data_IF_710739236549
#
_entry.id   IF_710739236549
#
_cell.length_a   1.000
_cell.length_b   1.000
_cell.length_c   1.000
_cell.angle_alpha   90.00
_cell.angle_beta   90.00
_cell.angle_gamma   90.00
#
_symmetry.space_group_name_H-M   'P 1'
#
loop_
_entity.id
_entity.type
_entity.pdbx_description
1 polymer ?
#
# COMPACT_ATOMS: atom_id res chain seq x y z
N UNK A 1 2.34 35.80 -5.76
CA UNK A 1 2.58 34.48 -6.19
C UNK A 1 3.83 34.31 -6.65
N UNK A 2 4.44 33.70 -5.68
CA UNK A 2 6.01 33.35 -5.60
C UNK A 2 6.47 31.88 -7.35
N UNK A 3 7.52 32.09 -7.79
CA UNK A 3 7.96 31.26 -8.91
C UNK A 3 7.91 29.58 -8.53
N UNK A 4 8.37 29.28 -6.97
CA UNK A 4 8.30 28.20 -6.54
C UNK A 4 6.57 27.57 -6.57
N UNK A 5 5.64 28.06 -6.71
CA UNK A 5 4.23 27.53 -6.83
C UNK A 5 4.12 26.63 -8.07
N UNK A 6 4.69 27.88 -9.00
CA UNK A 6 4.36 27.31 -10.09
C UNK A 6 5.58 25.65 -10.86
N UNK A 7 6.48 25.57 -10.24
CA UNK A 7 7.08 24.55 -10.26
C UNK A 7 6.82 23.60 -9.44
N UNK A 8 6.44 23.43 -8.33
CA UNK A 8 5.28 22.22 -7.67
C UNK A 8 4.12 21.41 -8.35
N UNK A 9 3.93 22.19 -9.06
CA UNK A 9 2.71 21.42 -10.12
C UNK A 9 3.03 20.82 -11.19
N UNK A 10 4.46 20.71 -11.83
CA UNK A 10 5.18 20.09 -12.43
C UNK A 10 6.29 18.83 -12.12
N UNK A 11 5.88 18.70 -10.79
CA UNK A 11 6.89 17.86 -9.97
C UNK A 11 6.07 16.38 -10.45
N UNK A 12 7.21 15.43 -10.81
CA UNK A 12 6.25 14.05 -10.48
C UNK A 12 5.43 13.22 -9.80
N UNK A 13 5.31 13.71 -8.61
CA UNK A 13 4.74 13.64 -7.59
C UNK A 13 3.19 14.13 -7.65
N UNK A 14 2.56 15.66 -8.60
CA UNK A 14 1.62 16.35 -8.25
C UNK A 14 1.39 15.94 -10.26
N UNK A 15 1.48 14.98 -10.79
CA UNK A 15 1.17 14.50 -12.04
C UNK A 15 0.53 13.14 -12.11
N UNK A 16 -0.68 13.37 -12.77
CA UNK A 16 -1.82 12.91 -13.03
C UNK A 16 -1.28 11.49 -13.67
N UNK A 17 0.12 11.21 -14.91
CA UNK A 17 0.16 9.90 -15.06
C UNK A 17 1.13 9.26 -13.68
N UNK A 18 1.83 10.30 -13.11
CA UNK A 18 2.63 9.41 -12.16
C UNK A 18 1.48 8.27 -10.95
N UNK A 19 0.58 8.52 -10.67
CA UNK A 19 -0.35 8.11 -10.20
C UNK A 19 -1.14 6.77 -10.49
N UNK A 20 -0.65 5.92 -11.66
CA UNK A 20 -1.64 4.77 -11.85
C UNK A 20 -0.02 3.89 -11.26
N UNK A 21 1.22 4.23 -11.70
CA UNK A 21 2.20 3.81 -11.37
C UNK A 21 2.26 3.30 -9.94
N UNK A 22 2.02 4.88 -9.08
CA UNK A 22 2.28 4.33 -7.44
C UNK A 22 0.86 3.77 -6.88
N UNK A 23 0.36 3.61 -7.39
CA UNK A 23 -0.59 2.48 -7.35
C UNK A 23 -0.78 1.24 -7.83
N UNK A 24 0.13 0.91 -9.12
CA UNK A 24 0.63 -0.14 -9.81
C UNK A 24 1.49 -0.92 -8.70
N UNK A 25 2.59 -0.26 -8.59
CA UNK A 25 3.75 -0.11 -7.19
C UNK A 25 3.68 -0.98 -5.96
N UNK A 26 2.57 0.09 -5.40
CA UNK A 26 1.54 -0.68 -3.87
C UNK A 26 0.88 -2.00 -4.20
N UNK A 27 -0.05 -2.04 -5.31
CA UNK A 27 -0.47 -3.13 -5.12
C UNK A 27 -0.31 -4.43 -5.58
N UNK A 28 1.20 -4.25 -6.35
CA UNK A 28 2.36 -5.19 -6.63
C UNK A 28 2.82 -5.58 -5.03
N UNK A 29 3.39 -4.71 -4.06
CA UNK A 29 3.86 -5.20 -3.45
C UNK A 29 2.63 -5.39 -2.34
N UNK A 30 1.42 -5.42 -2.34
CA UNK A 30 0.09 -5.86 -1.25
C UNK A 30 0.22 -6.84 -1.79
N UNK A 31 -0.07 -7.49 -3.05
CA UNK A 31 0.05 -8.49 -3.60
C UNK A 31 0.71 -9.70 -3.26
N UNK A 32 1.87 -9.24 -3.46
CA UNK A 32 3.14 -10.21 -2.64
C UNK A 32 3.08 -10.56 -1.79
N UNK A 33 2.95 -9.77 -1.02
CA UNK A 33 2.43 -9.83 0.66
C UNK A 33 1.46 -11.13 0.83
N UNK A 34 0.20 -11.25 0.22
CA UNK A 34 -0.73 -12.16 0.37
C UNK A 34 -0.03 -13.60 -0.58
N UNK A 35 1.10 -13.11 -1.14
CA UNK A 35 1.75 -14.76 -2.01
C UNK A 35 2.49 -15.43 -0.96
N UNK A 36 3.23 -14.12 -0.19
CA UNK A 36 4.06 -14.41 1.06
C UNK A 36 3.04 -15.58 2.01
N UNK A 37 1.77 -14.74 2.54
CA UNK A 37 1.09 -15.36 3.49
C UNK A 37 0.42 -16.86 2.96
N UNK A 38 0.14 -16.83 1.85
CA UNK A 38 -0.43 -18.08 1.63
C UNK A 38 0.86 -19.21 1.18
N UNK A 39 1.77 -18.77 1.05
CA UNK A 39 2.86 -19.55 1.18
C UNK A 39 3.76 -19.95 1.85
N UNK A 40 3.61 -18.97 2.79
CA UNK A 40 5.01 -18.87 4.50
C UNK A 40 4.69 -18.73 5.79
N UNK A 41 2.59 -18.74 5.29
CA UNK A 41 2.08 -17.99 6.73
C UNK A 41 1.97 -16.62 7.54
N UNK A 42 3.31 -15.65 6.60
CA UNK A 42 4.05 -14.90 7.48
C UNK A 42 3.83 -13.82 6.17
N UNK A 43 3.86 -12.57 6.13
CA UNK A 43 4.19 -11.10 5.30
C UNK A 43 3.19 -10.38 4.43
N UNK A 44 1.77 -11.13 5.27
CA UNK A 44 0.16 -10.33 4.72
C UNK A 44 0.53 -8.70 5.23
N UNK A 45 0.17 -7.68 4.32
CA UNK A 45 0.13 -6.35 4.70
C UNK A 45 -1.44 -5.63 5.24
N UNK A 46 -2.08 -6.62 5.30
CA UNK A 46 -3.63 -6.67 5.20
C UNK A 46 -4.22 -6.09 6.91
N UNK A 47 -5.15 -5.74 7.70
CA UNK A 47 -5.83 -6.00 8.96
C UNK A 47 -6.21 -7.53 9.78
N UNK A 48 -6.28 -8.19 10.59
CA UNK A 48 -5.84 -9.23 10.71
C UNK A 48 -7.24 -9.92 10.47
N UNK A 49 -8.32 -9.33 11.05
CA UNK A 49 -9.63 -9.43 10.36
C UNK A 49 -9.68 -9.91 9.20
N UNK A 50 -9.16 -9.02 8.30
CA UNK A 50 -9.35 -9.60 6.59
C UNK A 50 -8.78 -10.95 6.15
N UNK A 51 -7.45 -11.13 7.12
CA UNK A 51 -6.32 -11.98 6.84
C UNK A 51 -6.57 -13.70 7.49
N UNK A 52 -7.60 -13.47 8.40
CA UNK A 52 -8.68 -14.35 9.33
C UNK A 52 -9.68 -14.63 7.82
N UNK A 53 -10.00 -13.93 7.21
CA UNK A 53 -11.14 -14.34 6.09
C UNK A 53 -10.54 -15.34 5.37
N UNK A 54 -9.36 -14.74 4.54
CA UNK A 54 -8.57 -15.45 3.90
C UNK A 54 -7.81 -16.60 4.42
N UNK A 55 -7.72 -16.84 5.23
CA UNK A 55 -7.21 -18.00 6.25
C UNK A 55 -8.25 -19.34 6.33
N UNK A 56 -9.51 -18.93 6.78
CA UNK A 56 -10.84 -20.28 6.67
C UNK A 56 -10.68 -20.19 5.14
N UNK A 57 -10.67 -19.36 4.28
CA UNK A 57 -10.42 -19.81 2.95
C UNK A 57 -9.84 -21.10 2.82
N UNK A 58 -8.38 -20.53 3.23
CA UNK A 58 -7.14 -21.64 3.04
C UNK A 58 -7.55 -23.20 4.20
N UNK A 59 -7.84 -22.93 5.02
CA UNK A 59 -8.35 -23.95 5.96
C UNK A 59 -9.42 -25.00 5.54
N UNK A 60 -9.83 -24.67 4.53
CA UNK A 60 -10.98 -25.42 3.66
C UNK A 60 -12.02 -24.65 3.61
N UNK A 61 -12.40 -23.84 4.34
CA UNK A 61 -14.33 -23.11 4.47
C UNK A 61 -14.16 -22.14 3.03
N UNK A 62 -15.18 -21.50 3.33
CA UNK A 62 -15.48 -20.56 1.44
C UNK A 62 -14.56 -19.43 1.22
N UNK A 63 -13.91 -19.13 0.10
CA UNK A 63 -13.21 -17.77 0.24
C UNK A 63 -14.27 -16.78 -0.20
N UNK A 64 -15.37 -16.99 -0.47
CA UNK A 64 -16.90 -16.24 -0.43
C UNK A 64 -16.45 -15.06 0.07
N UNK A 65 -16.09 -15.37 1.65
CA UNK A 65 -16.41 -14.05 2.61
C UNK A 65 -15.53 -13.13 2.32
N UNK A 66 -14.33 -13.40 2.16
CA UNK A 66 -12.97 -12.63 1.70
C UNK A 66 -13.28 -12.03 0.49
N UNK A 67 -13.27 -13.19 -0.63
CA UNK A 67 -13.77 -12.24 -1.92
C UNK A 67 -15.02 -11.30 -2.36
N UNK A 68 -16.15 -11.34 -1.59
CA UNK A 68 -17.11 -10.73 -1.23
C UNK A 68 -16.69 -9.20 -0.64
N UNK A 69 -16.37 -9.90 0.93
CA UNK A 69 -15.44 -8.63 1.37
C UNK A 69 -14.85 -7.65 0.32
N UNK A 70 -13.71 -7.74 0.36
CA UNK A 70 -12.29 -7.18 -0.57
C UNK A 70 -13.16 -6.82 -1.87
N UNK A 71 -13.98 -7.43 -2.70
CA UNK A 71 -14.76 -6.74 -3.86
C UNK A 71 -15.92 -5.86 -3.54
N UNK A 72 -16.37 -5.40 -2.41
CA UNK A 72 -16.93 -4.54 -1.98
C UNK A 72 -16.41 -3.24 -1.45
N UNK A 73 -15.22 -3.52 -1.05
CA UNK A 73 -14.89 -2.76 -0.23
C UNK A 73 -13.59 -1.68 -1.65
N UNK A 74 -13.44 -2.64 -2.43
CA UNK A 74 -12.47 -1.97 -3.99
C UNK A 74 -13.53 -0.79 -4.52
N UNK A 75 -14.97 -1.57 -4.76
CA UNK A 75 -15.85 -1.21 -5.18
C UNK A 75 -15.85 0.19 -4.62
N UNK A 76 -16.84 0.31 -3.76
CA UNK A 76 -17.23 1.54 -2.52
C UNK A 76 -16.06 2.49 -3.24
N UNK A 77 -14.61 2.23 -3.27
CA UNK A 77 -13.92 2.96 -3.23
C UNK A 77 -13.63 3.87 -4.67
N UNK A 78 -13.82 2.94 -5.55
CA UNK A 78 -13.38 3.26 -7.08
C UNK A 78 -14.60 3.87 -7.46
N UNK A 79 -15.92 4.11 -7.03
CA UNK A 79 -17.09 4.30 -6.92
C UNK A 79 -16.79 6.06 -6.25
N UNK A 80 -16.21 6.50 -5.24
CA UNK A 80 -15.96 7.31 -4.12
C UNK A 80 -15.43 8.61 -4.94
N UNK A 81 -14.16 8.00 -6.18
CA UNK A 81 -13.77 9.33 -7.28
C UNK A 81 -12.50 9.90 -6.31
N UNK A 82 -12.57 11.19 -6.90
CA UNK A 82 -11.38 12.11 -6.45
C UNK A 82 -10.98 13.03 -5.70
N UNK A 83 -12.13 13.39 -5.32
CA UNK A 83 -12.65 14.21 -3.91
C UNK A 83 -12.33 13.78 -2.05
N UNK A 84 -12.17 12.62 -2.23
CA UNK A 84 -11.49 11.93 -0.85
C UNK A 84 -11.43 10.57 -1.14
N UNK A 85 -10.97 10.08 -2.50
CA UNK A 85 -10.89 8.82 -2.53
C UNK A 85 -9.10 8.90 -2.13
N UNK A 86 -8.27 9.93 -2.04
CA UNK A 86 -6.98 9.04 -2.47
C UNK A 86 -5.95 8.15 -1.39
N UNK A 87 -6.62 8.80 -0.14
CA UNK A 87 -5.92 7.66 1.43
C UNK A 87 -6.36 6.72 1.43
N UNK A 88 -7.92 6.60 1.25
CA UNK A 88 -8.55 5.19 1.30
C UNK A 88 -8.39 4.63 0.32
N UNK A 89 -7.55 4.99 -0.90
CA UNK A 89 -7.01 3.81 -1.75
C UNK A 89 -5.78 3.01 -0.89
N UNK A 90 -5.57 2.95 -0.14
CA UNK A 90 -4.21 2.02 0.98
C UNK A 90 -5.19 0.93 1.48
N UNK A 91 -6.75 1.93 2.17
CA UNK A 91 -7.38 0.52 2.79
C UNK A 91 -8.01 -0.26 1.60
N UNK A 92 -8.32 0.01 0.70
CA UNK A 92 -9.08 -0.97 -0.64
C UNK A 92 -7.62 -1.38 -1.26
N UNK A 93 -6.90 -1.02 -1.39
CA UNK A 93 -5.67 -1.72 -2.40
C UNK A 93 -5.42 -2.60 -1.46
N UNK A 94 -4.95 -2.47 0.02
CA UNK A 94 -4.91 -3.72 0.82
C UNK A 94 -5.80 -4.44 1.04
N UNK A 95 -7.22 -4.42 1.41
CA UNK A 95 -8.40 -5.24 1.43
C UNK A 95 -8.72 -5.65 -0.12
N UNK A 96 -8.95 -5.01 -1.15
CA UNK A 96 -9.43 -5.65 -2.41
C UNK A 96 -8.75 -6.11 -3.38
N UNK A 97 -6.91 -5.80 -3.30
CA UNK A 97 -6.27 -6.50 -4.02
C UNK A 97 -5.58 -7.00 -3.05
N UNK A 98 -5.26 -6.86 -2.07
CA UNK A 98 -4.39 -7.95 -1.33
C UNK A 98 -5.15 -8.98 -0.87
N UNK A 99 -6.62 -9.02 -0.54
CA UNK A 99 -7.21 -10.11 -0.15
C UNK A 99 -8.05 -10.32 -0.86
N UNK A 100 -9.14 -9.60 -1.26
CA UNK A 100 -10.32 -10.14 -2.27
C UNK A 100 -10.18 -10.30 -3.40
N UNK A 101 -8.94 -9.82 -4.39
CA UNK A 101 -8.80 -10.57 -5.75
C UNK A 101 -8.06 -11.73 -5.66
N UNK A 102 -6.71 -11.83 -4.79
CA UNK A 102 -6.61 -13.38 -4.43
C UNK A 102 -7.39 -13.85 -3.80
N UNK A 103 -8.25 -14.08 -3.56
CA UNK A 103 -9.55 -14.88 -2.42
C UNK A 103 -10.43 -15.52 -3.42
N UNK A 104 -10.56 -14.27 -5.16
CA UNK A 104 -11.70 -14.68 -5.81
C UNK A 104 -10.46 -15.62 -6.97
N UNK A 105 -9.37 -15.50 -7.18
CA UNK A 105 -8.62 -16.54 -8.27
C UNK A 105 -8.40 -17.82 -7.35
N UNK A 106 -8.43 -18.00 -6.06
CA UNK A 106 -8.38 -19.23 -5.20
C UNK A 106 -9.64 -19.67 -5.26
N UNK A 107 -10.48 -19.26 -5.40
CA UNK A 107 -11.90 -19.35 -5.41
C UNK A 107 -12.19 -19.93 -7.01
N UNK A 108 -11.47 -19.63 -7.70
CA UNK A 108 -12.16 -20.10 -9.31
C UNK A 108 -10.64 -20.95 -9.18
N UNK A 109 -10.10 -21.67 -8.54
CA UNK A 109 -9.16 -22.84 -9.03
C UNK A 109 -7.91 -21.92 -9.76
N UNK A 110 -7.57 -20.72 -10.08
CA UNK A 110 -6.45 -20.08 -10.40
C UNK A 110 -5.14 -19.71 -9.12
N UNK A 111 -4.43 -20.67 -9.30
CA UNK A 111 -3.49 -20.66 -8.01
C UNK A 111 -2.29 -19.92 -8.33
N UNK A 112 -2.18 -20.52 -9.81
CA UNK A 112 -0.44 -19.26 -10.28
C UNK A 112 -0.32 -17.90 -9.68
N UNK A 113 -1.05 -17.01 -10.02
CA UNK A 113 -0.86 -15.38 -9.42
C UNK A 113 -0.79 -15.86 -7.63
N UNK A 114 -1.06 -16.60 -6.83
CA UNK A 114 -1.04 -16.35 -5.74
C UNK A 114 -0.09 -17.61 -5.05
N UNK A 115 0.54 -18.14 -6.09
CA UNK A 115 1.50 -19.47 -5.80
C UNK A 115 3.05 -18.82 -6.14
N UNK A 116 3.40 -17.95 -7.05
CA UNK A 116 4.80 -17.56 -7.89
C UNK A 116 4.70 -16.02 -7.25
N UNK A 117 6.48 -15.88 -6.58
CA UNK A 117 6.36 -14.61 -6.46
C UNK A 117 6.34 -13.33 -7.37
N UNK A 118 7.23 -13.86 -8.86
CA UNK A 118 7.25 -13.09 -9.26
C UNK A 118 5.66 -12.86 -10.18
N UNK A 119 5.39 -13.86 -10.62
CA UNK A 119 3.27 -13.95 -10.83
C UNK A 119 3.05 -12.90 -10.00
N UNK A 120 2.67 -12.83 -8.72
CA UNK A 120 1.95 -12.15 -7.90
C UNK A 120 2.96 -10.80 -8.20
N UNK A 121 4.28 -10.59 -7.94
CA UNK A 121 4.17 -9.05 -8.23
C UNK A 121 3.44 -8.59 -9.85
N UNK A 122 3.73 -8.99 -10.63
CA UNK A 122 3.26 -8.54 -11.65
C UNK A 122 1.77 -8.66 -12.19
N UNK A 123 0.63 -9.49 -11.66
CA UNK A 123 -0.15 -9.58 -11.21
C UNK A 123 -1.24 -8.00 -10.44
N UNK A 124 -0.77 -7.99 -9.07
CA UNK A 124 -0.52 -7.18 -8.45
C UNK A 124 -0.50 -5.70 -9.27
N UNK A 125 0.81 -5.64 -9.86
CA UNK A 125 1.16 -4.46 -10.86
C UNK A 125 0.48 -4.24 -11.77
N UNK A 126 -0.16 -5.02 -12.70
CA UNK A 126 -0.94 -4.87 -13.74
C UNK A 126 -2.13 -4.24 -12.91
N UNK A 127 -3.16 -4.64 -11.72
CA UNK A 127 -4.13 -4.85 -11.51
C UNK A 127 -4.18 -3.58 -10.75
N UNK A 128 -3.18 -3.32 -10.28
CA UNK A 128 -3.14 -1.64 -9.39
C UNK A 128 -2.76 -0.90 -10.66
N UNK A 129 -2.42 -1.12 -11.73
CA UNK A 129 -2.18 0.43 -12.85
C UNK A 129 -3.43 0.44 -13.58
N UNK A 130 -4.41 -0.81 -13.71
CA UNK A 130 -5.79 -0.43 -14.41
C UNK A 130 -6.61 0.23 -13.20
N UNK A 131 -6.87 -0.22 -12.13
CA UNK A 131 -7.18 0.74 -10.92
C UNK A 131 -6.77 2.35 -11.02
N UNK A 132 -5.96 2.49 -10.73
CA UNK A 132 -5.24 3.95 -11.10
C UNK A 132 -5.50 4.45 -12.34
N UNK A 133 -5.78 3.75 -13.74
CA UNK A 133 -5.90 3.98 -15.11
C UNK A 133 -7.58 4.22 -14.87
N UNK A 134 -8.09 3.62 -14.50
CA UNK A 134 -9.80 3.72 -14.40
C UNK A 134 -10.14 4.82 -13.41
N UNK A 135 -9.58 4.74 -11.79
CA UNK A 135 -9.91 6.30 -11.51
C UNK A 135 -9.26 7.93 -11.71
N UNK A 136 -8.77 7.64 -12.48
CA UNK A 136 -8.03 8.62 -13.77
C UNK A 136 -9.21 8.93 -14.12
N UNK A 137 -9.89 8.33 -15.18
CA UNK A 137 -10.42 8.24 -16.50
C UNK A 137 -11.93 8.66 -15.42
N UNK A 138 -12.19 8.53 -14.48
CA UNK A 138 -13.10 8.61 -13.76
C UNK A 138 -12.99 10.52 -13.70
N UNK A 139 -12.03 10.76 -12.41
CA UNK A 139 -11.88 12.06 -12.21
C UNK A 139 -11.82 13.17 -13.48
N UNK A 140 -11.17 12.64 -14.74
CA UNK A 140 -11.10 13.41 -15.77
C UNK A 140 -12.99 13.46 -16.49
N UNK A 141 -13.57 12.78 -16.25
CA UNK A 141 -15.42 12.63 -16.44
C UNK A 141 -16.31 13.25 -15.21
N UNK A 142 -15.42 13.04 -14.49
CA UNK A 142 -16.28 13.58 -13.36
C UNK A 142 -15.72 15.41 -13.14
N UNK A 143 -14.67 15.72 -13.08
CA UNK A 143 -14.30 16.68 -12.73
C UNK A 143 -14.24 17.79 -13.90
N UNK A 144 -15.01 18.13 -14.90
CA UNK A 144 -15.71 18.84 -15.44
C UNK A 144 -15.68 20.13 -14.14
N UNK A 145 -14.99 21.22 -14.40
CA UNK A 145 -14.59 22.74 -13.62
C UNK A 145 -14.94 22.46 -12.37
N UNK A 146 -13.77 22.65 -11.19
CA UNK A 146 -13.85 22.77 -10.27
C UNK A 146 -12.70 22.96 -8.97
N UNK A 147 -11.89 23.68 -8.93
CA UNK A 147 -10.37 23.45 -8.15
C UNK A 147 -10.78 23.79 -6.80
N UNK A 148 -11.44 22.03 -6.08
CA UNK A 148 -12.04 21.70 -5.23
C UNK A 148 -11.03 20.50 -4.44
N UNK A 149 -9.80 21.31 -4.01
CA UNK A 149 -8.80 20.49 -3.51
C UNK A 149 -8.83 20.35 -1.88
N UNK A 150 -10.18 20.75 -1.49
CA UNK A 150 -10.13 20.64 -0.01
C UNK A 150 -10.09 19.16 0.80
N UNK A 151 -10.74 18.37 0.07
CA UNK A 151 -10.56 16.32 1.03
C UNK A 151 -9.75 16.46 0.78
N UNK A 152 -8.89 15.95 -0.33
CA UNK A 152 -7.10 15.55 -0.54
C UNK A 152 -6.29 16.43 -0.36
N UNK A 153 -6.07 17.33 0.13
CA UNK A 153 -4.97 18.68 0.86
C UNK A 153 -5.06 18.30 2.21
N UNK A 154 -6.37 18.17 2.84
CA UNK A 154 -6.66 17.80 4.31
C UNK A 154 -6.41 16.03 4.40
N UNK A 155 -6.50 15.15 3.38
CA UNK A 155 -6.15 13.64 3.90
C UNK A 155 -4.23 14.00 3.35
N UNK A 156 -3.93 14.21 2.33
CA UNK A 156 -2.50 14.15 2.59
C UNK A 156 -1.78 14.68 3.34
N UNK A 157 -2.08 16.06 4.02
CA UNK A 157 -2.43 16.40 5.06
C UNK A 157 -1.76 15.40 6.66
N UNK A 158 -3.10 14.99 6.56
CA UNK A 158 -3.49 13.97 7.97
C UNK A 158 -2.52 12.68 7.22
N UNK A 159 -2.44 12.52 6.24
CA UNK A 159 -1.39 11.17 6.17
C UNK A 159 -0.10 11.17 6.55
N UNK A 160 0.75 12.78 6.21
CA UNK A 160 1.83 13.62 6.44
C UNK A 160 2.28 13.65 7.79
N UNK A 161 0.94 14.26 8.38
CA UNK A 161 1.33 14.19 9.91
C UNK A 161 1.27 12.75 10.69
N UNK A 162 0.49 11.95 10.28
CA UNK A 162 0.42 10.48 10.80
C UNK A 162 1.75 9.53 10.89
N UNK A 163 2.03 10.19 9.42
CA UNK A 163 3.91 9.83 9.18
C UNK A 163 4.70 10.24 10.15
N UNK A 164 4.78 11.36 10.08
CA UNK A 164 6.13 11.93 11.35
C UNK A 164 5.52 11.53 12.98
N UNK A 165 4.35 11.20 13.16
CA UNK A 165 3.74 10.63 14.48
C UNK A 165 4.08 9.49 14.44
N UNK A 166 4.12 8.31 13.73
CA UNK A 166 4.68 7.21 13.28
C UNK A 166 5.86 6.70 13.61
N UNK A 167 7.04 7.79 12.39
CA UNK A 167 8.48 7.32 12.34
C UNK A 167 9.14 7.28 14.02
N UNK A 168 9.05 7.72 14.68
CA UNK A 168 9.56 7.63 15.95
C UNK A 168 9.35 5.92 17.05
N UNK A 169 7.64 5.84 16.57
CA UNK A 169 7.76 4.51 16.61
C UNK A 169 8.42 3.17 16.12
N UNK A 170 8.39 3.13 14.43
CA UNK A 170 8.87 2.14 13.91
C UNK A 170 10.26 2.23 14.23
N UNK A 171 11.20 3.23 14.53
CA UNK A 171 12.63 3.48 14.81
C UNK A 171 12.68 2.46 16.32
N UNK A 172 11.57 2.88 17.36
CA UNK A 172 11.77 2.49 19.04
C UNK A 172 11.64 1.01 18.32
N UNK A 173 10.66 0.27 17.47
CA UNK A 173 10.57 -0.98 17.51
C UNK A 173 11.34 -1.93 16.74
N UNK A 174 12.29 -1.32 15.74
CA UNK A 174 13.31 -1.85 14.78
C UNK A 174 14.53 -2.07 15.78
N UNK A 175 14.96 -1.06 16.62
CA UNK A 175 15.69 -1.19 18.16
C UNK A 175 15.53 -2.72 19.15
N UNK A 176 14.29 -2.66 19.47
CA UNK A 176 13.88 -3.33 20.46
C UNK A 176 13.91 -4.92 19.27
N UNK A 177 13.41 -5.28 18.46
CA UNK A 177 13.74 -6.18 17.26
C UNK A 177 15.35 -6.67 17.35
N UNK A 178 15.92 -5.70 16.61
CA UNK A 178 17.63 -6.02 16.74
C UNK A 178 18.52 -4.46 16.49
N UNK A 179 19.49 -4.55 17.19
CA UNK A 179 20.29 -3.31 17.18
C UNK A 179 20.69 -3.09 15.72
N UNK A 180 21.19 -4.39 15.05
CA UNK A 180 21.36 -3.36 13.77
C UNK A 180 20.63 -2.85 12.74
N UNK A 181 19.05 -3.46 12.93
CA UNK A 181 18.09 -3.16 12.06
C UNK A 181 17.53 -1.44 12.80
N UNK A 182 17.70 -1.77 14.14
CA UNK A 182 17.62 0.02 15.06
C UNK A 182 18.76 1.09 14.70
N UNK A 183 19.60 0.58 14.19
CA UNK A 183 20.93 1.33 13.69
C UNK A 183 20.57 1.50 12.28
N UNK A 184 19.85 1.02 11.30
CA UNK A 184 19.09 1.24 9.93
C UNK A 184 18.25 2.20 10.12
N UNK A 185 17.65 1.68 10.96
CA UNK A 185 16.03 2.49 10.98
C UNK A 185 16.88 4.23 11.16
N UNK A 186 17.93 4.48 12.29
CA UNK A 186 17.76 5.44 12.52
C UNK A 186 18.47 6.37 11.17
N UNK A 187 19.21 5.64 10.65
CA UNK A 187 20.28 6.27 9.38
C UNK A 187 18.86 6.40 8.56
N UNK A 188 18.01 5.88 7.78
CA UNK A 188 17.06 5.64 7.29
C UNK A 188 16.22 7.01 7.70
N UNK A 189 16.29 7.15 8.77
CA UNK A 189 15.30 8.42 9.07
C UNK A 189 16.14 9.70 9.24
N UNK A 190 17.06 9.39 9.21
CA UNK A 190 17.93 11.10 9.24
C UNK A 190 18.10 11.08 7.94
N UNK A 191 18.22 10.65 6.98
CA UNK A 191 18.78 10.68 5.48
C UNK A 191 16.90 11.18 4.92
N UNK A 192 15.63 10.74 5.16
CA UNK A 192 14.47 10.98 5.06
C UNK A 192 14.17 13.00 5.75
N UNK A 193 14.59 13.16 6.74
CA UNK A 193 14.36 13.96 7.99
C UNK A 193 15.07 15.09 6.85
N UNK A 194 16.67 14.60 6.54
CA UNK A 194 17.61 15.99 5.85
C UNK A 194 16.71 16.28 4.24
N UNK A 195 16.20 14.89 3.46
CA UNK A 195 15.46 15.11 2.54
C UNK A 195 14.02 16.18 2.73
N UNK A 196 13.51 16.40 3.67
CA UNK A 196 12.32 16.97 4.13
C UNK A 196 11.05 15.82 3.26
N UNK A 197 11.73 14.61 3.93
CA UNK A 197 10.73 13.90 3.50
C UNK A 197 9.80 12.92 4.67
N UNK A 198 8.64 12.42 4.75
CA UNK A 198 8.38 11.40 5.44
C UNK A 198 9.67 10.38 6.61
N UNK A 199 9.70 10.70 7.75
CA UNK A 199 10.31 10.33 8.63
C UNK A 199 10.36 8.37 8.82
N UNK A 200 8.99 8.20 8.82
CA UNK A 200 8.49 6.70 8.92
C UNK A 200 8.93 6.24 7.62
N UNK A 201 8.94 6.70 6.40
CA UNK A 201 9.20 6.04 5.13
C UNK A 201 10.73 5.60 5.20
N UNK A 202 11.40 6.51 5.54
CA UNK A 202 13.08 6.28 5.64
C UNK A 202 13.50 5.30 6.51
N UNK A 203 12.43 5.36 7.90
CA UNK A 203 13.37 4.45 9.00
C UNK A 203 12.75 2.75 8.37
N UNK A 204 11.46 2.33 7.79
CA UNK A 204 11.02 1.73 7.59
C UNK A 204 12.29 0.88 6.36
N UNK A 205 12.81 1.88 5.22
CA UNK A 205 13.99 1.04 4.13
C UNK A 205 14.98 1.10 4.79
N UNK A 206 15.74 1.66 6.08
CA UNK A 206 16.79 1.63 6.30
C UNK A 206 17.14 0.62 7.85
N UNK A 207 15.56 0.12 8.07
CA UNK A 207 15.16 -1.15 8.62
C UNK A 207 15.29 -2.06 7.87
N UNK A 208 14.51 -2.51 6.94
CA UNK A 208 14.29 -3.24 5.81
C UNK A 208 16.21 -3.57 5.54
N UNK A 209 16.73 -2.55 4.83
CA UNK A 209 18.03 -3.00 4.39
C UNK A 209 18.79 -3.53 5.06
N UNK A 210 19.26 -2.97 6.95
CA UNK A 210 19.66 -3.45 7.15
C UNK A 210 19.13 -4.64 8.06
N UNK A 211 18.08 -5.10 7.55
CA UNK A 211 17.61 -6.74 8.41
C UNK A 211 17.67 -8.01 7.27
N UNK A 212 17.87 -7.22 5.73
CA UNK A 212 18.48 -8.07 4.86
C UNK A 212 19.61 -8.61 5.43
N UNK A 213 20.35 -8.03 6.05
CA UNK A 213 22.44 -8.53 6.06
C UNK A 213 22.31 -8.95 7.35
N UNK A 214 21.02 -8.54 8.03
CA UNK A 214 21.54 -9.30 10.12
C UNK A 214 19.68 -9.36 10.01
N UNK A 215 19.36 -10.92 9.56
CA UNK A 215 18.32 -11.35 9.84
C UNK A 215 18.10 -11.32 11.11
N UNK A 216 16.82 -10.69 11.94
CA UNK A 216 16.61 -11.19 13.13
C UNK A 216 15.73 -12.32 13.07
N UNK A 217 15.95 -13.30 14.08
CA UNK A 217 15.07 -14.22 14.49
C UNK A 217 13.68 -14.09 15.31
N UNK A 218 12.34 -14.12 14.88
CA UNK A 218 11.37 -13.86 15.10
C UNK A 218 11.48 -14.21 16.42
N UNK A 219 11.15 -13.42 17.49
CA UNK A 219 10.74 -13.89 18.64
C UNK A 219 9.46 -13.84 18.48
N UNK A 220 8.57 -15.35 18.67
CA UNK A 220 7.47 -15.98 18.70
C UNK A 220 6.64 -15.09 19.52
#
# INVERSE_FOLDING_TARGET
>A
MQENDLMKEKSFWFADWAFPILVGIMAAAVFAGTHMYVTYGVGAFNEVSIVAMLKAGLDGESYGAAAAFGASFLFARVLEGSLVGILDLGGSILTGVGIGIPAMFLAAGITGPVDSFPLALLTGGVIGAIIGGVIILIRKFTLGSGDTTFGADIMMGAGNSAGRFLGPLIVLYATTASIPVGIGSIIGAIIFYKWEKPIAGGAILGAMIMGAFFPVVAQG
#
